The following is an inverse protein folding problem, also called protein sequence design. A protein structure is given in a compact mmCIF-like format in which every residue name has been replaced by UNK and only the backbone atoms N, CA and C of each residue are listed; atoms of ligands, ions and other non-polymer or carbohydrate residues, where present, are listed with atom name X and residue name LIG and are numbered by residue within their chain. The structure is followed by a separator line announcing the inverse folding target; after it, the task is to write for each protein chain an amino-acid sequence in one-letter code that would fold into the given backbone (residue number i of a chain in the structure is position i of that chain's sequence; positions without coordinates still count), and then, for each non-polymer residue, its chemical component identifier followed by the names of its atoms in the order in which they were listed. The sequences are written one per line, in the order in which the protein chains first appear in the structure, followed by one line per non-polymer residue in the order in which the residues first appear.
data_IF_153636237420
#
_entry.id   IF_153636237420
#
_cell.length_a   1.000
_cell.length_b   1.000
_cell.length_c   1.000
_cell.angle_alpha   90.00
_cell.angle_beta   90.00
_cell.angle_gamma   90.00
#
_symmetry.space_group_name_H-M   'P 1'
#
loop_
_entity.id
_entity.type
_entity.pdbx_description
1 polymer ?
#
# COMPACT_ATOMS: atom_id res chain seq x y z
N UNK A 1 3.73 10.50 -26.88
CA UNK A 1 3.53 9.88 -25.89
C UNK A 1 3.95 10.76 -24.72
N UNK A 2 2.59 10.41 -23.60
CA UNK A 2 3.12 10.77 -22.07
C UNK A 2 3.99 9.59 -21.44
N UNK A 3 4.73 10.10 -21.05
CA UNK A 3 5.58 8.76 -20.49
C UNK A 3 5.56 9.01 -18.59
N UNK A 4 5.48 8.04 -18.10
CA UNK A 4 5.19 8.46 -16.76
C UNK A 4 6.39 8.72 -15.66
N UNK A 5 5.96 9.56 -15.06
CA UNK A 5 7.39 10.42 -13.95
C UNK A 5 8.34 9.08 -13.27
N UNK A 6 7.21 8.41 -12.95
CA UNK A 6 8.17 7.45 -11.92
C UNK A 6 7.75 5.81 -12.17
N UNK A 7 8.78 5.09 -13.38
CA UNK A 7 8.45 3.71 -13.77
C UNK A 7 7.69 3.00 -13.11
N UNK A 8 6.75 1.90 -13.39
CA UNK A 8 6.43 1.08 -12.97
C UNK A 8 6.98 0.06 -12.07
N UNK A 9 6.33 0.35 -10.64
CA UNK A 9 6.88 -0.73 -9.59
C UNK A 9 7.20 -2.44 -9.80
N UNK A 10 8.22 -3.29 -10.32
CA UNK A 10 8.13 -4.39 -10.06
C UNK A 10 7.46 -4.89 -8.97
N UNK A 11 6.27 -5.85 -9.04
CA UNK A 11 5.28 -6.69 -8.53
C UNK A 11 6.08 -7.18 -7.46
N UNK A 12 7.52 -7.84 -7.48
CA UNK A 12 8.16 -9.23 -6.89
C UNK A 12 8.96 -8.29 -5.81
N UNK A 13 9.45 -7.43 -5.33
CA UNK A 13 10.66 -6.88 -4.63
C UNK A 13 10.39 -6.80 -3.28
N UNK A 14 9.23 -7.03 -2.54
CA UNK A 14 9.28 -7.58 -1.11
C UNK A 14 7.79 -8.23 -1.27
N UNK A 15 7.78 -9.31 -0.38
CA UNK A 15 6.79 -10.39 -0.18
C UNK A 15 5.29 -9.86 0.65
N UNK A 16 5.93 -8.97 1.74
CA UNK A 16 4.90 -8.44 2.70
C UNK A 16 4.04 -7.66 1.92
N UNK A 17 4.86 -6.24 0.98
CA UNK A 17 4.02 -5.21 0.08
C UNK A 17 2.93 -6.27 -0.98
N UNK A 18 3.38 -7.43 -1.65
CA UNK A 18 3.17 -7.76 -2.58
C UNK A 18 1.94 -8.76 -1.96
N UNK A 19 1.87 -9.20 -0.77
CA UNK A 19 0.57 -10.21 0.23
C UNK A 19 -0.29 -8.88 0.20
N UNK A 20 0.07 -7.99 0.39
CA UNK A 20 -0.99 -6.55 1.33
C UNK A 20 -1.50 -6.32 -0.67
N UNK A 21 -0.87 -6.12 -1.63
CA UNK A 21 -1.34 -5.58 -2.79
C UNK A 21 -2.04 -6.88 -3.01
N UNK A 22 -1.72 -8.00 -2.93
CA UNK A 22 -2.96 -9.37 -3.29
C UNK A 22 -3.98 -8.91 -2.89
N UNK A 23 -4.17 -8.69 -1.22
CA UNK A 23 -5.37 -8.97 -0.35
C UNK A 23 -6.42 -7.86 -0.97
N UNK A 24 -5.94 -6.39 -1.59
CA UNK A 24 -6.40 -5.65 -2.31
C UNK A 24 -7.57 -5.80 -3.29
N UNK A 25 -6.43 -6.67 -4.18
CA UNK A 25 -7.00 -7.13 -5.44
C UNK A 25 -8.02 -8.14 -5.42
N UNK A 26 -8.31 -9.16 -4.58
CA UNK A 26 -9.50 -9.94 -3.70
C UNK A 26 -10.36 -9.22 -2.99
N UNK A 27 -9.91 -8.56 -2.72
CA UNK A 27 -11.52 -7.69 -2.01
C UNK A 27 -12.25 -6.60 -2.82
N UNK A 28 -11.30 -5.63 -3.34
CA UNK A 28 -11.82 -4.53 -4.07
C UNK A 28 -11.92 -4.55 -5.58
N UNK A 29 -11.52 -6.00 -5.84
CA UNK A 29 -10.76 -6.19 -7.72
C UNK A 29 -10.03 -5.14 -8.16
N UNK A 30 -9.54 -4.47 -6.95
CA UNK A 30 -8.43 -3.78 -8.12
C UNK A 30 -6.93 -3.23 -6.32
N UNK A 31 -6.01 -3.21 -7.24
CA UNK A 31 -4.56 -2.97 -6.07
C UNK A 31 -4.52 -1.28 -6.20
N UNK A 32 -4.88 -0.52 -5.17
CA UNK A 32 -4.56 1.11 -5.44
C UNK A 32 -3.50 1.13 -5.40
N UNK A 33 -3.17 2.46 -6.17
CA UNK A 33 -2.18 2.84 -6.58
C UNK A 33 -0.65 3.28 -5.99
N UNK A 34 -1.14 3.56 -4.63
CA UNK A 34 -0.28 3.93 -3.41
C UNK A 34 0.70 2.62 -2.41
N UNK A 35 -0.49 1.45 -3.09
CA UNK A 35 0.16 0.08 -2.93
C UNK A 35 0.84 -0.43 -3.38
N UNK A 36 0.52 -0.01 -5.06
CA UNK A 36 1.58 -0.40 -5.82
C UNK A 36 3.01 0.40 -5.52
N UNK A 37 2.71 1.49 -5.42
CA UNK A 37 4.20 2.55 -5.75
C UNK A 37 4.96 1.92 -4.41
N UNK A 38 4.48 1.40 -3.65
CA UNK A 38 4.95 1.06 -2.31
C UNK A 38 6.43 -0.27 -2.15
N UNK A 39 5.80 -0.81 -3.47
CA UNK A 39 6.86 -1.91 -4.31
C UNK A 39 8.13 -1.33 -4.48
N UNK A 40 8.17 0.40 -4.57
CA UNK A 40 9.68 1.09 -4.84
C UNK A 40 10.48 0.99 -3.29
N UNK A 41 10.16 0.97 -2.21
CA UNK A 41 10.48 1.85 -0.68
C UNK A 41 9.94 0.48 -0.14
N UNK A 42 9.88 -0.62 0.07
CA UNK A 42 9.47 -1.47 1.35
C UNK A 42 9.42 -0.74 2.61
N UNK A 43 10.84 -0.58 2.95
CA UNK A 43 11.01 -0.06 4.27
C UNK A 43 10.15 0.78 5.20
N UNK A 44 9.84 2.06 3.99
CA UNK A 44 9.08 2.95 3.91
C UNK A 44 7.53 2.31 4.16
N UNK A 45 6.96 1.77 3.28
CA UNK A 45 5.80 1.04 3.41
C UNK A 45 5.66 0.37 4.31
N UNK A 46 6.11 -0.66 5.12
CA UNK A 46 6.18 -0.91 6.35
C UNK A 46 5.90 -0.17 7.46
N UNK A 47 6.86 0.44 7.20
CA UNK A 47 6.47 1.83 8.61
C UNK A 47 4.85 2.84 8.20
N UNK A 48 4.88 3.06 7.07
CA UNK A 48 3.43 3.39 6.77
C UNK A 48 2.73 2.34 7.17
N UNK A 49 2.39 0.99 6.99
CA UNK A 49 1.55 0.47 7.42
C UNK A 49 1.01 0.34 8.92
N UNK A 50 2.68 0.35 9.33
CA UNK A 50 2.24 -0.26 10.91
C UNK A 50 1.50 1.58 11.11
N UNK A 51 2.36 2.30 10.82
CA UNK A 51 1.61 4.05 11.36
C UNK A 51 -0.14 3.61 11.26
N UNK A 52 -0.60 3.54 9.99
CA UNK A 52 -1.99 3.17 10.08
C UNK A 52 -2.77 2.42 10.65
N UNK A 53 -1.82 0.94 11.07
CA UNK A 53 -2.22 0.08 12.10
C UNK A 53 -2.60 0.64 13.36
N UNK A 54 -1.70 1.67 14.07
CA UNK A 54 -1.52 1.73 15.60
C UNK A 54 -2.71 3.48 15.34
N UNK A 55 -3.00 3.95 14.13
CA UNK A 55 -3.90 4.90 14.39
C UNK A 55 -5.31 4.43 14.27
N UNK A 56 -5.53 3.55 13.61
CA UNK A 56 -6.59 2.43 13.60
C UNK A 56 -7.36 1.76 14.58
N UNK A 57 -6.23 1.28 15.72
CA UNK A 57 -6.55 0.71 17.22
C UNK A 57 -6.77 1.60 17.96
N UNK A 58 -6.68 2.79 18.03
CA UNK A 58 -6.58 3.90 18.91
C UNK A 58 -8.19 4.27 18.94
N UNK A 59 -9.10 3.53 18.33
CA UNK A 59 -10.58 3.70 18.71
C UNK A 59 -11.31 4.59 19.02
N UNK A 60 -10.59 6.12 19.01
CA UNK A 60 -11.30 7.61 19.02
C UNK A 60 -11.13 8.03 17.91
N UNK A 61 -12.53 7.64 17.51
CA UNK A 61 -13.51 8.33 16.59
C UNK A 61 -12.77 8.84 15.29
N UNK A 62 -11.95 8.84 14.76
CA UNK A 62 -11.84 9.73 13.27
C UNK A 62 -12.07 8.03 12.55
N UNK A 63 -12.95 8.41 11.39
CA UNK A 63 -13.12 7.59 10.41
C UNK A 63 -11.93 6.86 9.43
N UNK A 64 -11.68 5.44 10.18
CA UNK A 64 -10.86 4.88 9.19
C UNK A 64 -10.98 4.39 7.54
N UNK A 65 -10.25 4.88 7.03
CA UNK A 65 -9.59 4.98 5.81
C UNK A 65 -8.67 6.02 5.30
N UNK A 66 -7.24 5.71 6.16
CA UNK A 66 -6.22 6.43 4.67
C UNK A 66 -5.44 4.92 3.98
N UNK A 67 -5.88 4.55 3.02
CA UNK A 67 -5.14 4.10 1.85
C UNK A 67 -6.02 4.08 0.78
#
# INVERSE_FOLDING_TARGET
MLFPLVSSPSLSTNDEVAQLAKSFNETLDFCPNNVLTMQHRPAIAIAFIQLNKTVMDNLEGVGSVIV
#
